data_IF_931524621633
#
_entry.id   IF_931524621633
#
_cell.length_a   1.000
_cell.length_b   1.000
_cell.length_c   1.000
_cell.angle_alpha   90.00
_cell.angle_beta   90.00
_cell.angle_gamma   90.00
#
_symmetry.space_group_name_H-M   'P 1'
#
loop_
_entity.id
_entity.type
_entity.pdbx_description
1 polymer ?
#
# COMPACT_ATOMS: atom_id res chain seq x y z
N UNK A 1 -15.94 5.55 6.42
CA UNK A 1 -15.11 6.92 6.17
C UNK A 1 -14.67 6.86 4.81
N UNK A 2 -14.80 7.75 4.59
CA UNK A 2 -14.23 7.75 2.91
C UNK A 2 -12.42 8.46 3.14
N UNK A 3 -11.70 7.56 2.68
CA UNK A 3 -10.38 7.32 2.70
C UNK A 3 -9.50 7.56 1.25
N UNK A 4 -10.21 6.95 0.58
CA UNK A 4 -9.55 7.38 -1.21
C UNK A 4 -9.01 9.20 -1.93
N UNK A 5 -10.02 9.98 -0.44
CA UNK A 5 -8.83 11.21 -0.48
C UNK A 5 -7.23 10.99 -0.19
N UNK A 6 -6.74 9.91 0.72
CA UNK A 6 -5.52 10.37 1.22
C UNK A 6 -4.58 9.96 -0.36
N UNK A 7 -5.28 9.37 -1.25
CA UNK A 7 -4.80 9.24 -2.37
C UNK A 7 -5.00 10.09 -3.78
N UNK A 8 -5.14 11.41 -3.40
CA UNK A 8 -6.12 12.36 -4.52
C UNK A 8 -4.59 13.26 -4.94
N UNK A 9 -3.58 12.46 -4.64
CA UNK A 9 -2.73 12.84 -5.53
C UNK A 9 -2.17 11.96 -6.75
N UNK A 10 -2.22 10.53 -6.77
CA UNK A 10 -1.95 9.92 -7.30
C UNK A 10 -3.58 9.39 -8.55
N UNK A 11 -4.34 9.17 -7.73
CA UNK A 11 -6.04 8.69 -8.89
C UNK A 11 -6.70 10.11 -8.88
N UNK A 12 -6.73 11.01 -8.70
CA UNK A 12 -7.43 12.22 -8.70
C UNK A 12 -8.55 12.76 -8.37
N UNK A 13 -9.57 12.71 -9.27
CA UNK A 13 -11.16 13.04 -8.53
C UNK A 13 -12.13 12.14 -8.83
N UNK A 14 -13.50 11.96 -8.82
CA UNK A 14 -14.19 10.98 -9.46
C UNK A 14 -14.86 11.82 -10.83
N UNK A 15 -14.13 13.29 -11.08
CA UNK A 15 -14.68 14.31 -12.10
C UNK A 15 -14.23 13.72 -12.99
N UNK A 16 -13.11 12.95 -12.88
CA UNK A 16 -12.06 13.43 -13.43
C UNK A 16 -11.97 11.65 -14.50
N UNK A 17 -12.63 10.99 -13.60
CA UNK A 17 -12.53 9.60 -14.28
C UNK A 17 -13.79 9.20 -15.02
N UNK A 18 -14.91 9.95 -14.70
CA UNK A 18 -16.13 9.96 -14.86
C UNK A 18 -16.71 10.50 -16.28
N UNK A 19 -15.63 11.75 -16.65
CA UNK A 19 -15.74 12.31 -17.65
C UNK A 19 -16.32 11.85 -19.02
N UNK A 20 -15.02 10.77 -19.40
CA UNK A 20 -15.28 10.16 -20.25
C UNK A 20 -16.62 9.44 -20.48
N UNK A 21 -17.51 9.20 -19.54
CA UNK A 21 -18.81 8.51 -19.63
C UNK A 21 -19.93 9.11 -19.79
N UNK A 22 -19.98 10.60 -19.61
CA UNK A 22 -20.68 11.54 -19.53
C UNK A 22 -22.06 11.92 -20.40
N UNK A 23 -21.53 11.30 -22.03
CA UNK A 23 -22.46 10.75 -23.03
C UNK A 23 -23.22 9.82 -22.96
N UNK A 24 -23.27 8.87 -22.07
CA UNK A 24 -23.66 7.05 -21.45
C UNK A 24 -24.38 7.44 -20.02
N UNK A 25 -25.40 7.82 -20.00
CA UNK A 25 -25.64 7.49 -18.45
C UNK A 25 -25.68 5.89 -17.61
N UNK A 26 -25.83 5.41 -18.59
CA UNK A 26 -25.68 3.35 -17.55
C UNK A 26 -24.23 3.56 -17.82
N UNK A 27 -23.07 4.06 -18.31
CA UNK A 27 -21.38 3.61 -18.20
C UNK A 27 -21.38 4.68 -17.06
N UNK A 28 -22.04 6.37 -17.17
CA UNK A 28 -21.85 7.26 -16.04
C UNK A 28 -21.93 6.15 -14.53
N UNK A 29 -23.28 5.81 -14.64
CA UNK A 29 -23.85 5.49 -13.22
C UNK A 29 -22.96 4.34 -12.84
N UNK A 30 -22.60 3.32 -13.56
CA UNK A 30 -21.27 2.29 -13.57
C UNK A 30 -20.53 2.89 -12.67
N UNK A 31 -19.92 3.85 -13.60
CA UNK A 31 -18.15 4.45 -13.13
C UNK A 31 -18.70 5.30 -11.75
N UNK A 32 -19.45 5.74 -11.28
CA UNK A 32 -19.75 6.07 -9.63
C UNK A 32 -19.95 5.21 -9.10
N UNK A 33 -20.69 4.27 -9.38
CA UNK A 33 -20.97 2.69 -8.49
C UNK A 33 -19.40 2.09 -7.85
N UNK A 34 -18.88 2.09 -9.16
CA UNK A 34 -17.03 1.81 -8.91
C UNK A 34 -16.33 2.80 -8.16
N UNK A 35 -16.48 4.26 -8.78
CA UNK A 35 -15.96 4.71 -7.69
C UNK A 35 -16.40 4.72 -6.29
N UNK A 36 -17.37 4.65 -6.01
CA UNK A 36 -17.83 4.48 -4.60
C UNK A 36 -17.53 3.24 -3.67
N UNK A 37 -17.73 1.91 -4.64
CA UNK A 37 -16.77 0.46 -4.26
C UNK A 37 -15.36 0.63 -3.97
N UNK A 38 -14.39 1.50 -4.77
CA UNK A 38 -13.27 1.67 -4.21
C UNK A 38 -13.02 2.54 -3.29
N UNK A 39 -13.49 3.86 -3.13
CA UNK A 39 -13.61 4.34 -1.67
C UNK A 39 -14.12 3.65 -0.87
N UNK A 40 -15.18 2.87 -0.49
CA UNK A 40 -15.37 2.03 -0.05
C UNK A 40 -14.73 0.87 0.45
N UNK A 41 -13.92 0.25 -0.33
CA UNK A 41 -12.90 -0.66 0.11
C UNK A 41 -11.45 -0.13 0.75
N UNK A 42 -11.48 1.22 0.66
CA UNK A 42 -10.24 1.78 1.36
C UNK A 42 -9.79 1.82 2.46
N UNK A 43 -10.63 1.00 3.56
CA UNK A 43 -10.20 0.62 4.81
C UNK A 43 -9.55 -0.57 5.31
N UNK A 44 -9.55 -1.38 3.89
CA UNK A 44 -9.54 -2.96 3.65
C UNK A 44 -7.72 -2.42 3.24
N UNK A 45 -7.70 -1.49 2.34
CA UNK A 45 -6.44 -1.09 1.24
C UNK A 45 -5.24 -1.23 2.66
N UNK A 46 -5.47 0.22 3.58
CA UNK A 46 -4.78 1.02 4.44
C UNK A 46 -4.70 -0.33 5.82
N UNK A 47 -5.58 -1.36 6.20
CA UNK A 47 -5.10 -2.33 6.71
C UNK A 47 -3.96 -2.55 6.47
N UNK A 48 -3.98 -3.59 5.45
CA UNK A 48 -3.32 -3.70 4.14
C UNK A 48 -1.96 -3.56 4.44
N UNK A 49 -1.53 -1.95 4.02
CA UNK A 49 -0.33 -1.30 4.16
C UNK A 49 0.02 -0.87 5.41
N UNK A 50 -0.36 -1.07 6.64
CA UNK A 50 -0.18 -1.01 8.24
C UNK A 50 0.32 -2.29 8.16
N UNK A 51 -0.40 -3.49 8.08
CA UNK A 51 0.00 -5.10 8.43
C UNK A 51 1.41 -5.43 7.50
N UNK A 52 1.50 -5.18 6.20
CA UNK A 52 2.62 -4.98 5.63
C UNK A 52 3.28 -4.33 6.02
N UNK A 53 3.59 -3.22 6.00
CA UNK A 53 4.58 -2.02 6.43
C UNK A 53 5.25 -2.61 7.92
N UNK A 54 4.31 -2.61 8.73
CA UNK A 54 5.16 -2.62 10.35
C UNK A 54 4.94 -4.60 10.37
N UNK A 55 4.54 -5.43 9.55
CA UNK A 55 5.03 -6.66 9.61
C UNK A 55 6.14 -6.80 8.92
N UNK A 56 6.31 -6.66 7.75
CA UNK A 56 7.96 -7.05 7.43
C UNK A 56 8.97 -6.32 8.32
N UNK A 57 8.78 -4.65 8.20
CA UNK A 57 9.73 -4.46 9.43
C UNK A 57 10.00 -5.29 10.82
N UNK A 58 9.18 -5.45 11.34
CA UNK A 58 8.91 -6.92 12.60
C UNK A 58 9.80 -7.89 12.49
N UNK A 59 9.34 -8.41 10.99
CA UNK A 59 9.91 -9.71 10.38
C UNK A 59 11.63 -9.76 10.82
N UNK A 60 12.07 -8.38 9.96
CA UNK A 60 12.98 -8.04 9.51
C UNK A 60 14.00 -7.81 10.60
N UNK A 61 13.49 -6.88 11.70
CA UNK A 61 14.04 -6.78 12.67
C UNK A 61 14.68 -8.20 13.81
N UNK A 62 13.67 -8.88 13.68
CA UNK A 62 13.57 -10.23 14.53
C UNK A 62 13.73 -11.38 14.00
N UNK A 63 12.71 -12.38 13.38
CA UNK A 63 12.90 -13.64 12.73
C UNK A 63 13.93 -13.26 11.93
N UNK A 64 14.18 -12.55 11.01
CA UNK A 64 15.61 -12.71 9.90
C UNK A 64 16.86 -12.55 10.92
N UNK A 65 16.84 -11.67 11.42
CA UNK A 65 18.31 -11.33 12.16
C UNK A 65 18.64 -11.26 13.17
N UNK A 66 17.38 -12.86 13.96
CA UNK A 66 17.76 -13.23 14.94
C UNK A 66 18.85 -14.55 14.90
N UNK A 67 18.16 -15.32 12.94
CA UNK A 67 18.85 -16.40 12.85
C UNK A 67 20.05 -16.60 12.93
N UNK A 68 20.61 -17.93 13.24
CA UNK A 68 22.19 -18.01 13.07
C UNK A 68 22.74 -17.71 11.92
N UNK A 69 24.27 -17.38 12.31
CA UNK A 69 25.13 -17.06 10.94
C UNK A 69 24.60 -15.96 9.71
N UNK A 70 23.97 -15.14 10.33
CA UNK A 70 23.48 -13.94 9.66
C UNK A 70 24.15 -12.64 10.21
N UNK A 71 25.34 -12.53 9.30
CA UNK A 71 26.04 -11.21 9.90
C UNK A 71 24.85 -9.86 9.03
N UNK A 72 24.98 -9.08 9.51
CA UNK A 72 24.38 -7.61 9.59
C UNK A 72 25.10 -6.88 8.54
N UNK A 73 23.91 -6.94 7.42
CA UNK A 73 24.47 -5.38 6.35
C UNK A 73 22.86 -4.63 6.00
N UNK A 74 23.65 -2.93 6.10
CA UNK A 74 22.44 -2.21 5.27
C UNK A 74 21.67 -2.36 4.07
N UNK A 75 21.90 -3.29 3.51
CA UNK A 75 22.15 -3.76 1.86
C UNK A 75 20.53 -4.07 2.34
N UNK A 76 20.35 -5.32 3.21
CA UNK A 76 19.25 -6.24 3.05
C UNK A 76 17.91 -5.03 4.03
N UNK A 77 18.03 -4.25 4.67
CA UNK A 77 17.33 -3.38 4.85
C UNK A 77 16.25 -2.50 3.96
N UNK A 78 17.31 -2.54 2.43
CA UNK A 78 16.47 -2.06 1.48
C UNK A 78 16.04 -3.43 0.49
N UNK A 79 16.43 -4.70 0.48
CA UNK A 79 15.71 -5.64 0.02
C UNK A 79 14.40 -5.93 0.52
N UNK A 80 14.38 -5.67 2.62
CA UNK A 80 12.93 -6.25 2.80
C UNK A 80 12.01 -4.74 2.70
N UNK A 81 12.81 -3.14 2.08
CA UNK A 81 11.97 -2.52 1.79
C UNK A 81 11.19 -2.45 0.70
N UNK A 82 11.77 -2.63 -0.42
CA UNK A 82 11.72 -3.18 -1.51
C UNK A 82 10.60 -4.55 -1.94
N UNK A 83 10.60 -5.57 -0.87
CA UNK A 83 10.07 -6.26 -0.71
C UNK A 83 8.40 -6.05 -0.25
N UNK A 84 8.43 -5.07 0.55
CA UNK A 84 7.10 -4.03 1.42
C UNK A 84 6.35 -3.86 0.12
N UNK A 85 7.31 -2.88 -0.53
CA UNK A 85 6.45 -2.37 -2.12
C UNK A 85 6.11 -3.22 -2.58
N UNK A 86 6.54 -4.63 -2.91
CA UNK A 86 6.27 -5.31 -4.09
C UNK A 86 4.71 -6.22 -3.67
N UNK A 87 5.04 -6.63 -2.53
CA UNK A 87 3.90 -7.00 -1.57
C UNK A 87 2.84 -6.27 -1.30
N UNK A 88 3.21 -4.99 -1.13
CA UNK A 88 1.78 -4.36 -0.79
C UNK A 88 0.55 -3.80 -2.24
N UNK A 89 1.97 -3.49 -3.01
CA UNK A 89 1.23 -3.41 -4.50
C UNK A 89 0.60 -4.65 -4.80
N UNK A 90 1.19 -5.97 -4.71
CA UNK A 90 0.25 -6.97 -5.41
C UNK A 90 -1.08 -6.91 -4.65
N UNK A 91 -0.96 -7.08 -3.25
CA UNK A 91 -2.15 -7.53 -2.18
C UNK A 91 -3.08 -6.05 -2.95
N UNK A 92 -2.65 -4.85 -2.39
CA UNK A 92 -3.44 -4.28 -2.83
C UNK A 92 -4.81 -4.20 -3.83
N UNK A 93 -3.71 -4.03 -5.20
CA UNK A 93 -4.32 -4.59 -6.31
C UNK A 93 -4.96 -5.70 -6.58
N UNK A 94 -4.57 -6.82 -6.24
CA UNK A 94 -5.56 -7.87 -5.85
C UNK A 94 -6.74 -7.95 -5.20
N UNK A 95 -6.58 -7.26 -4.13
CA UNK A 95 -7.96 -6.76 -2.75
C UNK A 95 -9.12 -5.90 -3.81
N UNK A 96 -8.35 -5.05 -4.64
CA UNK A 96 -9.57 -3.88 -5.04
C UNK A 96 -9.95 -4.55 -6.72
N UNK A 97 -9.15 -5.61 -6.92
CA UNK A 97 -9.69 -6.05 -8.42
C UNK A 97 -10.41 -7.12 -7.93
N UNK A 98 -10.61 -7.76 -6.60
CA UNK A 98 -11.94 -8.74 -6.43
C UNK A 98 -12.96 -7.94 -5.70
N UNK A 99 -12.91 -6.47 -5.45
CA UNK A 99 -13.93 -6.52 -5.09
C UNK A 99 -14.87 -5.30 -5.37
N UNK A 100 -13.81 -4.37 -6.21
CA UNK A 100 -14.61 -3.40 -7.25
C UNK A 100 -14.95 -3.66 -8.71
N UNK A 101 -16.08 -4.00 -8.29
CA UNK A 101 -16.80 -4.01 -9.72
C UNK A 101 -18.14 -3.03 -9.97
N UNK A 102 -18.36 -2.59 -10.52
CA UNK A 102 -17.94 -3.43 -12.29
C UNK A 102 -16.72 -2.97 -12.93
N UNK A 103 -16.13 -3.67 -13.93
CA UNK A 103 -14.74 -3.26 -14.29
C UNK A 103 -15.27 -2.65 -15.49
N UNK A 104 -14.56 -1.19 -15.35
CA UNK A 104 -14.82 -0.35 -17.17
C UNK A 104 -13.72 0.10 -17.79
N UNK A 105 -13.42 1.25 -18.68
CA UNK A 105 -12.50 1.29 -18.97
C UNK A 105 -11.69 2.65 -18.33
N UNK A 106 -10.55 1.96 -18.08
CA UNK A 106 -9.26 3.05 -17.04
C UNK A 106 -10.03 2.25 -15.03
N UNK A 107 -10.74 1.78 -15.42
CA UNK A 107 -10.74 1.04 -14.02
C UNK A 107 -9.52 0.35 -13.32
N UNK A 108 -9.23 -0.73 -13.87
CA UNK A 108 -8.01 -1.11 -13.60
C UNK A 108 -6.84 -0.51 -13.73
N UNK A 109 -6.64 0.86 -14.47
CA UNK A 109 -5.32 1.99 -14.06
C UNK A 109 -5.91 2.52 -12.93
N UNK A 110 -7.10 2.92 -12.22
CA UNK A 110 -7.05 3.26 -11.12
C UNK A 110 -6.89 2.44 -9.94
N UNK A 111 -7.44 1.33 -9.68
CA UNK A 111 -7.15 0.49 -8.84
C UNK A 111 -5.71 -0.07 -9.25
N UNK A 112 -4.60 0.49 -10.10
CA UNK A 112 -2.90 0.17 -10.12
C UNK A 112 -2.55 1.53 -9.66
N UNK A 113 -3.18 2.58 -9.45
CA UNK A 113 -2.74 3.94 -9.06
C UNK A 113 -2.85 3.55 -7.36
N UNK A 114 -3.97 3.29 -6.71
CA UNK A 114 -4.15 3.12 -6.09
C UNK A 114 -3.44 2.37 -4.82
N UNK A 115 -3.05 1.05 -5.90
CA UNK A 115 -2.03 -0.03 -4.94
C UNK A 115 -0.98 0.87 -5.17
N UNK A 116 0.02 1.31 -5.95
CA UNK A 116 0.89 2.03 -6.42
C UNK A 116 1.29 3.10 -5.19
N UNK A 117 0.16 4.33 -4.75
CA UNK A 117 0.38 5.06 -3.68
C UNK A 117 0.08 4.23 -2.48
N UNK A 118 -0.35 2.82 -2.11
CA UNK A 118 -0.55 2.48 -0.82
C UNK A 118 1.17 1.75 -0.70
N UNK A 119 1.20 0.89 -1.50
CA UNK A 119 2.67 0.42 -1.78
C UNK A 119 3.95 1.38 -0.81
N UNK A 120 3.82 2.75 -1.75
CA UNK A 120 4.37 3.84 -1.10
C UNK A 120 4.43 3.94 0.15
N UNK A 121 2.95 4.06 0.91
CA UNK A 121 2.52 4.52 2.24
C UNK A 121 3.23 3.10 3.13
N UNK A 122 2.90 2.23 2.41
CA UNK A 122 3.97 0.87 3.57
C UNK A 122 4.79 1.43 3.32
N UNK A 123 6.10 1.56 2.22
CA UNK A 123 7.26 1.89 2.70
C UNK A 123 7.68 3.10 4.04
N UNK A 124 6.63 4.01 3.83
CA UNK A 124 6.96 4.69 5.03
C UNK A 124 7.16 4.37 5.95
N UNK A 125 5.78 3.53 6.38
CA UNK A 125 5.43 3.03 7.51
C UNK A 125 6.82 1.78 7.90
N UNK A 126 7.44 1.38 7.38
CA UNK A 126 8.24 0.07 7.29
C UNK A 126 9.08 0.98 7.57
N UNK A 127 9.59 2.33 6.95
CA UNK A 127 10.76 3.28 7.72
C UNK A 127 10.45 4.08 8.86
N UNK A 128 9.21 4.21 9.52
CA UNK A 128 8.80 4.57 10.35
C UNK A 128 9.04 3.56 11.41
N UNK A 129 8.34 2.56 11.23
CA UNK A 129 8.77 1.39 12.34
C UNK A 129 10.79 0.55 12.44
N UNK A 130 10.60 0.74 11.58
CA UNK A 130 12.46 0.96 11.41
C UNK A 130 13.17 2.01 12.29
N UNK A 131 12.66 2.94 12.56
CA UNK A 131 13.21 4.19 13.60
C UNK A 131 13.13 3.48 14.65
N UNK A 132 11.64 2.94 15.14
CA UNK A 132 11.34 3.04 16.52
C UNK A 132 12.01 1.58 16.88
N UNK A 133 12.02 0.75 16.24
CA UNK A 133 12.61 -0.20 16.65
C UNK A 133 14.38 -0.42 16.87
N UNK A 134 15.00 0.48 16.10
CA UNK A 134 15.80 0.77 16.22
C UNK A 134 16.45 1.35 17.69
N UNK A 135 15.62 2.49 17.96
CA UNK A 135 15.63 3.50 19.29
C UNK A 135 15.22 3.07 20.67
N UNK A 136 13.90 2.01 20.52
CA UNK A 136 13.06 1.23 21.50
C UNK A 136 13.17 0.04 21.96
N UNK A 137 13.37 -1.08 21.09
CA UNK A 137 13.24 -1.88 20.78
C UNK A 137 14.72 -3.12 20.77
N UNK A 138 14.00 -4.34 21.23
CA UNK A 138 15.26 -5.27 21.49
C UNK A 138 15.18 -5.82 19.76
N UNK A 139 16.74 -5.62 19.32
CA UNK A 139 16.75 -6.44 18.21
C UNK A 139 18.52 -7.11 18.04
N UNK A 140 18.86 -7.75 17.53
CA UNK A 140 20.02 -7.64 16.60
C UNK A 140 20.52 -7.38 15.71
N UNK A 141 19.44 -6.67 14.96
CA UNK A 141 19.67 -5.89 13.23
C UNK A 141 20.81 -4.64 13.35
N UNK A 142 21.84 -4.45 12.54
CA UNK A 142 22.49 -3.01 12.78
C UNK A 142 21.55 -1.92 12.82
N UNK A 143 21.63 -1.27 13.57
CA UNK A 143 20.77 0.29 14.23
C UNK A 143 21.15 1.54 13.26
N UNK A 144 20.57 0.85 11.89
CA UNK A 144 20.94 1.99 11.09
C UNK A 144 20.74 3.21 11.42
N UNK A 145 19.68 3.79 12.28
CA UNK A 145 18.56 4.83 12.70
C UNK A 145 18.89 4.81 13.84
N UNK A 146 19.81 4.55 14.80
CA UNK A 146 19.91 4.73 16.19
C UNK A 146 20.55 6.01 16.22
N UNK A 147 19.90 7.57 17.07
CA UNK A 147 20.07 8.38 17.17
C UNK A 147 20.65 8.64 19.12
#
# INVERSE_FOLDING_TARGET
>A
MKLLPLYKWIVGSQNDFTRQFQNNDQLFNQARSFWNKLDGSMWIVIICMLVLGIGVAAYYYTSYNNAPGRHYKPIKWIYFLIATFFLTLLFTYGIEYLVCEPKLNGSSTLEFMVAIGNALYACIVYFITSVIWCNALPTNAYRLFKF
#
